data_IF_365818700470
#
_entry.id   IF_365818700470
#
_cell.length_a   1.000
_cell.length_b   1.000
_cell.length_c   1.000
_cell.angle_alpha   90.00
_cell.angle_beta   90.00
_cell.angle_gamma   90.00
#
_symmetry.space_group_name_H-M   'P 1'
#
loop_
_entity.id
_entity.type
_entity.pdbx_description
1 polymer ?
#
# COMPACT_ATOMS: atom_id res chain seq x y z
N UNK A 1 20.72 32.46 11.73
CA UNK A 1 21.62 31.07 11.14
C UNK A 1 21.02 30.39 10.02
N UNK A 2 21.31 30.45 8.94
CA UNK A 2 20.27 29.94 7.94
C UNK A 2 19.85 28.46 8.02
N UNK A 3 18.47 28.62 7.99
CA UNK A 3 17.81 26.99 7.88
C UNK A 3 18.05 26.49 6.38
N UNK A 4 19.44 26.05 5.99
CA UNK A 4 19.17 25.36 5.11
C UNK A 4 18.00 24.60 4.60
N UNK A 5 17.28 24.80 4.08
CA UNK A 5 16.33 23.89 3.47
C UNK A 5 16.18 22.07 3.54
N UNK A 6 15.82 22.13 4.75
CA UNK A 6 15.84 20.63 5.08
C UNK A 6 15.02 19.94 4.33
N UNK A 7 15.34 18.63 3.61
CA UNK A 7 14.44 18.24 2.65
C UNK A 7 12.87 17.36 3.63
N UNK A 8 12.20 16.90 3.51
CA UNK A 8 10.77 16.51 3.57
C UNK A 8 11.11 15.34 4.45
N UNK A 9 10.64 14.94 6.06
CA UNK A 9 10.84 13.84 6.55
C UNK A 9 9.14 12.97 6.04
N UNK A 10 9.33 12.09 5.61
CA UNK A 10 8.00 11.17 5.60
C UNK A 10 7.38 10.04 5.63
N UNK A 11 6.73 9.47 6.49
CA UNK A 11 6.25 8.31 6.88
C UNK A 11 4.82 7.56 5.86
N UNK A 12 5.83 6.89 5.27
CA UNK A 12 4.37 5.76 4.93
C UNK A 12 3.78 4.50 5.47
N UNK A 13 2.49 4.24 5.68
CA UNK A 13 1.60 3.19 6.67
C UNK A 13 1.37 2.39 5.80
N UNK A 14 1.78 1.60 5.81
CA UNK A 14 1.29 0.03 5.14
C UNK A 14 1.01 -1.19 6.11
N UNK A 15 -0.09 -1.60 6.72
CA UNK A 15 0.42 -2.31 8.09
C UNK A 15 0.38 -3.79 7.72
N UNK A 16 -1.39 -4.16 7.55
CA UNK A 16 -0.81 -5.48 6.33
C UNK A 16 -0.05 -5.72 5.32
N UNK A 17 -0.57 -7.10 5.58
CA UNK A 17 0.72 -7.79 4.10
C UNK A 17 1.83 -7.95 4.20
N UNK A 18 2.52 -8.81 3.29
CA UNK A 18 3.65 -9.27 3.60
C UNK A 18 4.69 -7.60 2.22
N UNK A 19 5.30 -6.60 3.27
CA UNK A 19 6.10 -6.11 2.95
C UNK A 19 7.69 -6.30 3.23
N UNK A 20 8.75 -6.11 2.30
CA UNK A 20 9.77 -6.24 2.34
C UNK A 20 10.60 -5.21 0.45
N UNK A 21 11.85 -5.03 0.78
CA UNK A 21 12.36 -4.01 0.38
C UNK A 21 12.59 -4.74 -1.68
N UNK A 22 12.93 -6.21 -1.44
CA UNK A 22 12.70 -6.64 -3.00
C UNK A 22 12.05 -8.04 -2.66
N UNK A 23 11.84 -8.40 -3.67
CA UNK A 23 11.47 -9.80 -4.51
C UNK A 23 9.84 -9.70 -3.37
N UNK A 24 9.18 -9.18 -3.59
CA UNK A 24 7.58 -8.46 -2.76
C UNK A 24 6.85 -10.40 -3.23
N UNK A 25 6.28 -10.83 -1.94
CA UNK A 25 5.74 -12.29 -2.57
C UNK A 25 4.10 -11.65 -2.79
N UNK A 26 4.38 -10.96 -4.19
CA UNK A 26 2.79 -10.67 -4.75
C UNK A 26 1.94 -12.19 -5.15
N UNK A 27 0.93 -11.41 -4.48
CA UNK A 27 -0.51 -12.64 -5.51
C UNK A 27 0.22 -13.91 -4.04
N UNK A 28 0.65 -14.03 -3.33
CA UNK A 28 0.30 -14.72 -1.98
C UNK A 28 -0.41 -15.09 -1.55
N UNK A 29 -1.18 -13.60 -0.99
CA UNK A 29 -2.61 -14.22 -0.81
C UNK A 29 -3.48 -12.35 -0.64
N UNK A 30 -4.87 -12.60 -0.92
CA UNK A 30 -5.23 -11.31 -1.04
C UNK A 30 -4.94 -9.77 -0.29
N UNK A 31 -4.05 -10.06 0.67
CA UNK A 31 -3.32 -8.57 1.67
C UNK A 31 -1.88 -8.53 1.14
N UNK A 32 -1.44 -9.25 0.11
CA UNK A 32 -0.50 -8.80 -0.39
C UNK A 32 0.36 -9.00 -1.76
N UNK A 33 -0.18 -7.64 -2.34
CA UNK A 33 -0.64 -7.38 -3.78
C UNK A 33 -0.22 -6.03 -4.43
N UNK A 34 -1.45 -5.52 -5.29
CA UNK A 34 -0.96 -4.29 -5.88
C UNK A 34 -0.86 -3.00 -4.99
N UNK A 35 -1.43 -2.78 -3.84
CA UNK A 35 -1.33 -1.87 -2.66
C UNK A 35 0.48 -2.00 -1.81
N UNK A 36 0.94 -2.78 -1.72
CA UNK A 36 1.92 -3.35 -1.45
C UNK A 36 3.07 -2.73 -2.45
N UNK A 37 3.20 -3.50 -3.73
CA UNK A 37 3.45 -2.86 -4.61
C UNK A 37 3.69 -1.68 -4.68
N UNK A 38 2.61 -0.66 -4.89
CA UNK A 38 2.45 0.50 -4.96
C UNK A 38 3.13 1.02 -3.96
N UNK A 39 3.14 1.11 -2.46
CA UNK A 39 3.92 2.28 -1.81
C UNK A 39 5.13 1.82 -1.84
N UNK A 40 5.64 0.84 -2.16
CA UNK A 40 7.10 0.19 -1.88
C UNK A 40 7.24 1.24 -3.23
N UNK A 41 7.00 0.93 -4.08
CA UNK A 41 7.49 1.49 -5.84
C UNK A 41 7.63 3.09 -5.73
N UNK A 42 6.07 3.48 -5.08
CA UNK A 42 6.26 5.07 -4.54
C UNK A 42 6.63 5.42 -3.59
N UNK A 43 7.31 5.13 -2.71
CA UNK A 43 8.54 5.64 -1.82
C UNK A 43 10.00 5.10 -2.30
N UNK A 44 10.06 4.93 -3.12
CA UNK A 44 11.16 4.68 -3.88
C UNK A 44 11.40 5.57 -4.87
N UNK A 45 10.21 6.10 -5.57
CA UNK A 45 10.29 7.35 -6.58
C UNK A 45 10.29 8.47 -5.82
N UNK A 46 9.72 8.58 -4.78
CA UNK A 46 10.04 9.80 -3.90
C UNK A 46 11.35 10.01 -3.22
N UNK A 47 11.67 9.10 -3.03
CA UNK A 47 13.58 9.33 -2.89
C UNK A 47 14.67 9.70 -3.35
N UNK A 48 14.11 9.61 -4.63
CA UNK A 48 14.81 9.64 -6.17
C UNK A 48 14.81 11.80 -5.60
N UNK A 49 13.50 12.20 -4.86
CA UNK A 49 13.65 14.41 -5.03
C UNK A 49 14.21 14.60 -4.31
N UNK A 50 15.29 15.27 -4.56
CA UNK A 50 15.92 16.15 -4.09
C UNK A 50 15.48 17.21 -2.93
N UNK A 51 14.00 17.22 -2.58
CA UNK A 51 13.03 17.67 -1.96
C UNK A 51 12.79 17.01 -0.52
N UNK A 52 13.23 15.44 -0.86
CA UNK A 52 13.06 14.50 0.24
C UNK A 52 14.18 14.09 0.94
N UNK A 53 14.35 14.48 1.98
CA UNK A 53 15.61 14.17 2.90
C UNK A 53 15.45 12.35 3.67
N UNK A 54 14.12 12.25 4.06
CA UNK A 54 14.08 10.88 4.71
C UNK A 54 12.54 10.57 4.32
N UNK A 55 12.59 8.99 3.89
CA UNK A 55 11.19 8.05 3.73
C UNK A 55 11.45 7.16 4.60
N UNK A 56 10.15 6.66 5.43
CA UNK A 56 10.59 5.49 6.71
C UNK A 56 8.85 5.03 6.35
N UNK A 57 8.67 3.80 5.48
CA UNK A 57 7.47 2.62 5.18
C UNK A 57 7.30 2.39 6.45
N UNK A 58 6.23 2.61 7.69
CA UNK A 58 5.97 2.30 8.84
C UNK A 58 5.12 0.51 8.47
N UNK A 59 5.32 -0.43 8.96
CA UNK A 59 4.63 -1.93 8.57
C UNK A 59 4.77 -2.67 9.87
N UNK A 60 3.76 -4.13 9.58
CA UNK A 60 4.06 -4.80 11.15
C UNK A 60 5.11 -5.93 10.85
N UNK A 61 5.80 -5.91 12.21
CA UNK A 61 6.93 -7.20 11.91
C UNK A 61 6.06 -8.45 12.73
N UNK A 62 6.54 -9.40 11.66
CA UNK A 62 6.14 -11.04 11.20
C UNK A 62 7.47 -11.75 11.36
N UNK A 63 7.11 -12.64 12.51
CA UNK A 63 8.38 -13.64 12.66
C UNK A 63 7.57 -14.71 12.80
N UNK A 64 7.18 -15.22 11.45
CA UNK A 64 6.24 -16.91 11.40
C UNK A 64 7.41 -17.62 10.42
N UNK A 65 7.44 -18.90 10.71
CA UNK A 65 8.23 -19.55 10.35
C UNK A 65 7.62 -19.92 8.29
N UNK A 66 6.69 -19.46 8.17
CA UNK A 66 5.95 -19.87 7.01
C UNK A 66 6.16 -18.73 5.85
N UNK A 67 6.94 -17.54 6.14
CA UNK A 67 7.21 -16.09 5.20
C UNK A 67 8.76 -16.33 5.67
N UNK A 68 9.37 -15.53 4.77
CA UNK A 68 10.55 -14.79 4.53
C UNK A 68 11.30 -13.85 6.47
N UNK A 69 12.54 -14.39 6.89
CA UNK A 69 13.08 -13.71 8.03
C UNK A 69 13.08 -12.73 7.69
N UNK A 70 13.45 -12.01 6.46
CA UNK A 70 13.01 -10.09 6.30
C UNK A 70 12.25 -9.72 7.14
N UNK A 71 11.20 -10.39 7.03
CA UNK A 71 9.62 -9.33 8.16
C UNK A 71 9.78 -9.45 9.08
N UNK A 72 10.98 -10.07 9.71
CA UNK A 72 11.15 -10.05 11.41
C UNK A 72 12.02 -9.07 11.80
N UNK A 73 13.20 -8.76 10.69
CA UNK A 73 14.10 -7.01 10.76
C UNK A 73 13.02 -6.19 10.78
N UNK A 74 13.32 -5.52 12.64
CA UNK A 74 13.13 -4.32 12.46
C UNK A 74 13.89 -2.85 11.75
N UNK A 75 14.45 -3.14 11.21
CA UNK A 75 14.90 -2.16 10.23
C UNK A 75 15.23 -2.56 9.02
N UNK A 76 15.39 -2.22 7.79
CA UNK A 76 15.49 -2.89 6.17
C UNK A 76 16.03 -1.73 5.67
N UNK A 77 17.21 -0.87 5.36
CA UNK A 77 17.60 -0.31 4.65
C UNK A 77 17.34 -0.82 3.08
N UNK A 78 16.56 0.54 2.44
CA UNK A 78 16.47 -0.04 0.90
C UNK A 78 17.61 0.41 0.19
N UNK A 79 17.45 2.17 0.48
CA UNK A 79 18.47 3.27 -0.26
C UNK A 79 18.75 4.21 0.80
N UNK A 80 19.61 5.01 0.68
CA UNK A 80 19.97 5.68 1.38
C UNK A 80 18.91 6.84 2.47
N UNK A 81 17.77 7.09 0.93
CA UNK A 81 16.53 7.72 1.87
C UNK A 81 15.64 7.11 2.21
N UNK A 82 15.78 5.66 1.92
CA UNK A 82 14.20 5.10 2.39
C UNK A 82 14.45 3.62 3.50
N UNK A 83 13.85 3.79 4.45
CA UNK A 83 13.72 2.92 5.38
C UNK A 83 12.45 2.04 5.71
N UNK A 84 12.43 0.22 5.91
CA UNK A 84 11.11 0.17 6.17
C UNK A 84 11.30 -0.26 8.04
N UNK A 85 10.43 0.36 8.37
CA UNK A 85 10.72 0.34 9.81
C UNK A 85 9.25 -0.67 9.90
N UNK A 86 9.79 -1.61 11.04
CA UNK A 86 8.57 -2.91 10.91
C UNK A 86 8.49 -3.37 12.80
N UNK A 87 6.92 -2.82 13.07
CA UNK A 87 6.62 -2.60 14.55
C UNK A 87 5.33 -3.58 15.04
N UNK A 88 6.09 -4.24 16.08
CA UNK A 88 5.47 -5.78 16.68
C UNK A 88 4.17 -5.07 17.08
N UNK A 89 2.78 -6.20 16.52
CA UNK A 89 1.69 -5.90 17.18
C UNK A 89 1.15 -7.62 17.09
N UNK A 90 0.07 -7.81 17.59
CA UNK A 90 -0.49 -9.21 17.56
C UNK A 90 0.15 -10.08 17.52
N UNK A 91 1.10 -10.52 18.07
CA UNK A 91 2.44 -11.67 18.72
C UNK A 91 2.96 -11.80 17.48
N UNK A 92 3.18 -13.04 17.11
CA UNK A 92 4.18 -13.18 16.22
C UNK A 92 3.87 -13.35 14.68
N UNK A 93 3.13 -14.53 14.55
CA UNK A 93 2.18 -14.62 13.53
C UNK A 93 1.30 -13.72 12.32
N UNK A 94 1.78 -14.38 10.97
CA UNK A 94 1.50 -13.65 10.02
C UNK A 94 -0.50 -13.28 10.29
N UNK A 95 -0.53 -12.72 9.95
CA UNK A 95 -2.01 -12.11 10.83
C UNK A 95 -2.82 -11.76 8.95
N UNK A 96 -3.82 -11.91 8.61
CA UNK A 96 -4.87 -11.09 7.72
C UNK A 96 -5.00 -9.60 8.37
N UNK A 97 -5.37 -9.17 7.15
CA UNK A 97 -6.14 -7.73 7.72
C UNK A 97 -7.33 -7.66 8.15
N UNK A 98 -8.25 -8.82 8.66
CA UNK A 98 -9.47 -8.97 9.05
C UNK A 98 -9.61 -9.16 10.18
N UNK A 99 -8.17 -9.66 10.72
CA UNK A 99 -7.74 -9.63 11.98
C UNK A 99 -7.24 -9.02 12.82
N UNK A 100 -6.88 -7.97 12.33
CA UNK A 100 -5.61 -7.38 12.87
C UNK A 100 -6.23 -5.80 13.73
N UNK A 101 -7.27 -6.01 13.48
CA UNK A 101 -8.33 -4.72 14.44
C UNK A 101 -8.02 -4.65 15.59
N UNK A 102 -8.44 -5.99 16.21
CA UNK A 102 -7.95 -6.06 17.76
C UNK A 102 -6.23 -5.95 17.94
N UNK A 103 -5.50 -5.37 17.24
CA UNK A 103 -4.17 -5.37 17.26
C UNK A 103 -3.83 -3.85 16.90
N UNK A 104 -4.78 -3.16 16.42
CA UNK A 104 -4.28 -1.75 16.48
C UNK A 104 -3.85 -0.53 17.28
N UNK A 105 -4.48 -1.01 18.25
CA UNK A 105 -4.08 0.03 19.55
C UNK A 105 -2.87 -0.55 20.30
N UNK A 106 -2.30 -1.65 20.40
CA UNK A 106 -0.77 -1.91 20.58
C UNK A 106 0.39 -1.45 19.46
N UNK A 107 -0.50 -1.39 17.70
CA UNK A 107 0.62 -0.91 17.16
C UNK A 107 0.65 0.83 17.04
N UNK A 108 -0.57 1.23 17.51
CA UNK A 108 -0.38 2.47 17.92
C UNK A 108 0.34 3.08 19.10
N UNK A 109 0.63 2.52 19.83
CA UNK A 109 1.29 2.70 21.39
C UNK A 109 2.80 2.36 20.92
N UNK A 110 2.98 1.77 20.23
CA UNK A 110 4.58 1.37 20.31
C UNK A 110 4.74 1.81 18.51
N UNK A 111 4.11 2.35 18.05
CA UNK A 111 4.40 4.01 16.86
C UNK A 111 4.54 4.81 17.94
N UNK A 112 3.89 5.39 18.89
CA UNK A 112 4.19 6.56 19.67
C UNK A 112 5.43 6.38 20.17
N UNK A 113 5.84 5.12 20.85
CA UNK A 113 7.17 5.09 21.66
C UNK A 113 8.27 5.32 20.45
N UNK A 114 8.61 4.68 19.16
CA UNK A 114 9.31 4.66 18.44
C UNK A 114 9.12 6.07 18.64
N UNK A 115 8.42 6.86 17.70
CA UNK A 115 8.58 8.37 17.30
C UNK A 115 8.85 9.23 18.44
N UNK A 116 8.62 8.51 20.12
CA UNK A 116 8.95 9.76 20.59
C UNK A 116 10.53 9.89 21.26
N UNK A 117 10.69 8.18 20.43
CA UNK A 117 12.82 8.26 20.32
C UNK A 117 13.47 8.67 19.10
N UNK A 118 12.99 8.99 18.07
CA UNK A 118 13.26 10.18 17.19
C UNK A 118 13.70 11.64 17.78
N UNK A 119 14.48 12.03 16.78
CA UNK A 119 15.40 12.96 16.91
C UNK A 119 13.87 14.18 16.18
N UNK A 120 13.51 13.77 15.76
CA UNK A 120 12.48 14.36 14.95
C UNK A 120 11.04 13.34 14.75
N UNK A 121 10.05 14.76 14.37
CA UNK A 121 8.83 13.65 14.12
C UNK A 121 8.99 13.69 12.60
N UNK A 122 7.94 12.98 11.42
CA UNK A 122 8.13 13.00 10.42
C UNK A 122 6.92 14.81 9.48
N UNK A 123 7.48 15.13 8.73
CA UNK A 123 6.59 16.57 8.41
C UNK A 123 5.31 15.97 7.85
N UNK A 124 4.93 15.00 7.25
CA UNK A 124 3.95 13.53 7.17
C UNK A 124 3.60 12.20 7.43
N UNK A 125 3.06 12.34 7.69
CA UNK A 125 2.35 10.40 7.48
C UNK A 125 1.28 10.65 6.47
N UNK A 126 1.34 9.45 5.59
CA UNK A 126 0.53 8.91 4.68
C UNK A 126 0.24 7.89 4.61
N UNK A 127 -1.25 7.06 5.26
CA UNK A 127 -1.94 6.22 4.88
C UNK A 127 -2.14 5.46 3.62
N UNK A 128 -2.20 3.85 3.84
CA UNK A 128 -2.28 3.16 2.86
C UNK A 128 -3.51 2.32 3.39
N UNK A 129 -4.55 2.17 3.11
CA UNK A 129 -5.79 1.44 3.14
C UNK A 129 -6.12 1.77 4.79
N UNK A 130 -7.40 1.39 5.34
CA UNK A 130 -8.19 1.41 6.41
C UNK A 130 -7.56 1.67 7.86
N UNK A 131 -6.90 -0.01 7.69
CA UNK A 131 -5.74 0.10 9.15
C UNK A 131 -5.10 0.94 9.19
N UNK A 132 -3.49 1.52 8.29
CA UNK A 132 -3.10 2.29 8.43
C UNK A 132 -3.76 3.67 8.81
N UNK A 133 -5.08 4.25 8.34
CA UNK A 133 -5.69 5.36 8.46
C UNK A 133 -6.38 5.61 9.73
N UNK A 134 -6.49 4.28 9.88
CA UNK A 134 -7.23 4.44 11.47
C UNK A 134 -5.91 4.70 12.49
N UNK A 135 -4.46 4.08 12.42
CA UNK A 135 -3.94 4.12 13.10
C UNK A 135 -3.14 5.60 12.93
N UNK A 136 -2.87 5.91 11.24
CA UNK A 136 -2.85 7.50 11.48
C UNK A 136 -3.58 8.76 12.37
N UNK A 137 -5.15 8.05 12.16
CA UNK A 137 -5.54 9.16 12.79
C UNK A 137 -5.34 9.25 13.74
N UNK A 138 -5.09 8.34 14.95
CA UNK A 138 -4.54 8.33 16.42
C UNK A 138 -3.94 9.30 16.25
N UNK A 139 -2.27 8.50 15.59
CA UNK A 139 -1.13 9.40 15.66
C UNK A 139 -1.23 10.92 15.37
N UNK A 140 -1.91 11.57 14.18
CA UNK A 140 -2.61 12.43 13.74
C UNK A 140 -3.16 13.42 15.33
N UNK A 141 -3.65 12.99 15.72
CA UNK A 141 -4.72 13.23 17.61
C UNK A 141 -3.70 13.54 18.52
N UNK A 142 -2.94 12.94 18.38
CA UNK A 142 -1.78 12.67 19.36
C UNK A 142 -0.70 13.44 19.20
N UNK A 143 -0.13 13.56 17.74
CA UNK A 143 1.06 14.05 17.64
C UNK A 143 0.97 15.71 16.67
N UNK A 144 -0.41 16.18 16.53
CA UNK A 144 -0.71 17.14 15.32
C UNK A 144 -0.14 16.99 14.05
N UNK A 145 0.72 15.47 13.76
CA UNK A 145 1.57 15.66 12.64
C UNK A 145 -0.13 15.66 11.01
N UNK A 146 0.81 16.20 9.77
CA UNK A 146 0.17 16.43 8.44
C UNK A 146 -0.42 14.90 8.24
N UNK A 147 -1.59 14.72 7.76
CA UNK A 147 -1.72 13.32 7.69
C UNK A 147 -2.58 13.73 6.05
N UNK A 148 -1.91 12.04 5.61
CA UNK A 148 -2.33 12.31 3.99
C UNK A 148 -2.90 10.55 4.09
N UNK A 149 -4.39 10.45 3.47
CA UNK A 149 -4.80 9.25 2.65
C UNK A 149 -4.58 8.58 1.37
N UNK A 150 -4.52 7.38 1.52
CA UNK A 150 -5.10 7.05 0.15
C UNK A 150 -5.93 5.58 0.10
N UNK A 151 -7.14 5.38 0.00
CA UNK A 151 -7.75 4.28 0.64
C UNK A 151 -7.54 3.20 -0.21
N UNK A 152 -7.53 2.57 -1.59
CA UNK A 152 -6.99 1.93 -2.56
C UNK A 152 -8.42 0.50 -2.36
N UNK A 153 -9.42 0.56 -1.16
CA UNK A 153 -10.43 0.01 -1.64
C UNK A 153 -11.46 0.57 -0.14
N UNK A 154 -12.80 0.61 -0.32
CA UNK A 154 -13.36 1.40 0.76
C UNK A 154 -14.10 0.10 1.14
N UNK A 155 -14.50 0.22 2.44
CA UNK A 155 -15.52 -0.65 3.30
C UNK A 155 -17.32 -0.48 2.91
N UNK A 156 -17.34 0.32 2.50
CA UNK A 156 -18.62 1.01 2.10
C UNK A 156 -18.95 -0.31 0.84
N UNK A 157 -18.46 0.28 -0.42
CA UNK A 157 -18.23 -0.46 -1.25
C UNK A 157 -17.96 -2.34 -1.17
N UNK A 158 -17.18 -2.35 -0.49
CA UNK A 158 -16.88 -3.90 -0.05
C UNK A 158 -18.04 -4.58 0.04
N UNK A 159 -18.33 -4.08 1.67
CA UNK A 159 -20.18 -4.64 2.08
C UNK A 159 -20.95 -4.63 0.76
N UNK A 160 -21.71 -3.55 -0.21
CA UNK A 160 -22.01 -3.69 -1.18
C UNK A 160 -22.34 -4.92 -2.31
N UNK A 161 -20.68 -5.04 -2.30
CA UNK A 161 -20.40 -6.36 -3.35
C UNK A 161 -20.63 -7.58 -2.58
N UNK A 162 -20.21 -7.38 -1.30
CA UNK A 162 -20.50 -8.50 -0.50
C UNK A 162 -21.97 -9.27 -0.22
N UNK A 163 -22.57 -8.37 -0.19
CA UNK A 163 -24.38 -8.11 0.12
C UNK A 163 -25.11 -8.63 -1.51
N UNK A 164 -24.28 -8.42 -3.13
CA UNK A 164 -24.26 -8.80 -4.22
C UNK A 164 -24.29 -10.56 -4.36
N UNK A 165 -22.95 -10.80 -3.71
CA UNK A 165 -22.77 -12.14 -3.85
C UNK A 165 -23.48 -12.97 -2.69
N UNK A 166 -24.59 -12.37 -2.37
CA UNK A 166 -25.34 -13.18 -1.37
C UNK A 166 -24.98 -13.81 0.38
N UNK A 167 -23.64 -12.93 0.59
CA UNK A 167 -23.46 -12.44 1.78
C UNK A 167 -24.51 -12.16 2.90
N UNK A 168 -25.08 -12.99 3.91
CA UNK A 168 -25.94 -11.83 5.26
C UNK A 168 -24.80 -10.84 5.78
N UNK A 169 -25.54 -10.00 6.57
CA UNK A 169 -24.99 -8.72 7.14
C UNK A 169 -24.33 -9.52 8.45
N UNK A 170 -24.37 -10.68 9.08
CA UNK A 170 -23.54 -11.01 9.97
C UNK A 170 -22.81 -12.06 9.85
N UNK A 171 -22.36 -12.23 8.42
CA UNK A 171 -20.93 -12.88 8.21
C UNK A 171 -20.40 -11.94 7.49
N UNK A 172 -20.90 -10.67 7.00
CA UNK A 172 -19.96 -9.69 6.36
C UNK A 172 -19.41 -9.62 7.50
N UNK A 173 -19.85 -9.04 8.91
CA UNK A 173 -19.73 -8.42 10.05
C UNK A 173 -18.82 -9.57 10.90
N UNK A 174 -18.74 -10.83 11.44
CA UNK A 174 -18.48 -12.08 11.42
C UNK A 174 -16.82 -11.87 10.47
N UNK A 175 -16.78 -12.11 9.84
CA UNK A 175 -15.35 -12.14 8.82
C UNK A 175 -14.71 -10.91 8.56
N UNK A 176 -15.51 -10.12 7.94
CA UNK A 176 -15.15 -8.68 7.54
C UNK A 176 -14.49 -7.47 8.56
N UNK A 177 -15.35 -7.26 10.19
CA UNK A 177 -15.83 -6.52 11.15
C UNK A 177 -15.67 -4.84 10.04
N UNK A 178 -16.96 -5.32 8.99
CA UNK A 178 -17.00 -4.11 8.31
C UNK A 178 -17.63 -2.89 8.84
N UNK A 179 -18.32 -3.01 9.82
CA UNK A 179 -18.95 -1.75 10.53
C UNK A 179 -17.64 -1.26 11.11
N UNK A 180 -16.60 -2.16 12.53
CA UNK A 180 -15.40 -1.72 12.27
C UNK A 180 -15.07 -0.54 11.47
N UNK A 181 -14.40 -1.11 9.96
CA UNK A 181 -13.85 -0.63 9.32
C UNK A 181 -14.07 0.67 8.37
N UNK A 182 -15.63 0.63 8.53
CA UNK A 182 -16.21 1.71 7.59
C UNK A 182 -16.23 2.71 9.07
N UNK A 183 -16.51 2.12 10.31
CA UNK A 183 -16.19 3.58 11.22
C UNK A 183 -14.68 4.35 11.52
N UNK A 184 -14.19 3.21 10.83
CA UNK A 184 -12.13 3.56 10.98
C UNK A 184 -12.07 4.85 9.71
N UNK A 185 -12.79 4.27 8.75
CA UNK A 185 -12.80 5.12 7.49
C UNK A 185 -13.37 6.24 7.05
N UNK A 186 -14.10 6.12 8.07
CA UNK A 186 -15.26 8.21 8.04
C UNK A 186 -14.52 8.85 9.15
N UNK A 187 -13.84 8.48 9.97
CA UNK A 187 -12.83 9.14 10.63
C UNK A 187 -11.58 9.50 10.31
N UNK A 188 -11.45 8.43 9.19
CA UNK A 188 -9.73 8.82 8.58
C UNK A 188 -10.10 9.82 7.54
N UNK A 189 -11.13 10.34 6.93
CA UNK A 189 -11.84 10.69 5.99
C UNK A 189 -11.69 12.49 6.28
N UNK A 190 -12.34 12.30 8.01
CA UNK A 190 -12.85 13.05 8.86
C UNK A 190 -10.93 14.18 8.77
N UNK A 191 -10.08 12.83 9.53
CA UNK A 191 -8.71 14.18 9.92
C UNK A 191 -7.77 13.96 9.22
N UNK A 192 -7.71 13.52 7.74
CA UNK A 192 -7.12 13.51 6.93
C UNK A 192 -6.94 14.93 6.37
N UNK A 193 -5.97 15.74 6.05
CA UNK A 193 -5.81 16.36 5.56
C UNK A 193 -5.89 16.48 4.14
N UNK A 194 -5.34 15.48 3.32
CA UNK A 194 -5.90 15.48 2.00
C UNK A 194 -6.03 14.12 1.52
N UNK A 195 -6.73 13.62 0.98
CA UNK A 195 -6.60 12.18 0.46
C UNK A 195 -7.08 12.52 -1.19
N UNK A 196 -5.40 11.06 -1.24
CA UNK A 196 -5.17 10.91 -2.80
C UNK A 196 -6.48 9.95 -3.18
N UNK A 197 -6.71 10.47 -4.22
CA UNK A 197 -7.23 9.20 -5.43
C UNK A 197 -6.74 9.08 -6.59
N UNK A 198 -6.95 7.45 -7.50
CA UNK A 198 -6.71 7.09 -8.77
C UNK A 198 -7.03 7.89 -9.89
N UNK A 199 -8.62 8.30 -9.39
CA UNK A 199 -9.45 8.90 -10.24
C UNK A 199 -10.74 9.65 -9.64
N UNK A 200 -10.89 10.55 -10.77
CA UNK A 200 -11.97 11.50 -9.96
C UNK A 200 -13.53 10.61 -9.79
N UNK A 201 -13.59 9.55 -10.63
CA UNK A 201 -14.45 9.24 -9.99
C UNK A 201 -14.77 7.73 -8.59
N UNK A 202 -13.29 7.68 -8.33
CA UNK A 202 -13.11 7.18 -6.99
C UNK A 202 -14.09 8.55 -5.79
N UNK A 203 -13.75 9.60 -6.10
CA UNK A 203 -14.19 10.48 -5.26
C UNK A 203 -15.45 10.46 -5.08
N UNK A 204 -16.55 10.59 -6.30
CA UNK A 204 -17.67 11.35 -6.64
C UNK A 204 -18.62 9.47 -6.10
N UNK A 205 -18.07 8.56 -6.58
CA UNK A 205 -18.74 6.95 -6.58
C UNK A 205 -18.69 6.34 -5.63
N UNK A 206 -16.84 6.37 -4.87
CA UNK A 206 -16.76 5.53 -3.90
C UNK A 206 -16.32 6.49 -3.06
N UNK A 207 -15.90 7.61 -2.39
CA UNK A 207 -15.61 8.41 -1.01
C UNK A 207 -17.16 9.30 -1.08
N UNK A 208 -17.77 9.71 -2.24
CA UNK A 208 -19.37 10.21 -2.08
C UNK A 208 -20.47 9.72 -1.17
N UNK A 209 -20.29 8.23 -1.23
CA UNK A 209 -20.81 7.25 -0.04
C UNK A 209 -20.35 7.41 1.55
N UNK A 210 -19.92 8.35 1.83
CA UNK A 210 -18.79 8.75 3.20
C UNK A 210 -19.52 9.88 3.84
N UNK A 211 -19.80 9.94 4.84
CA UNK A 211 -20.73 11.40 5.78
C UNK A 211 -19.81 12.40 5.36
N UNK A 212 -18.27 11.87 5.84
CA UNK A 212 -17.19 13.38 6.26
C UNK A 212 -16.33 13.38 4.62
N UNK A 213 -17.25 13.05 3.77
CA UNK A 213 -16.46 13.26 2.51
C UNK A 213 -16.90 14.79 1.96
N UNK A 214 -15.98 15.50 1.71
CA UNK A 214 -15.84 16.49 1.39
C UNK A 214 -14.31 17.09 -0.23
N UNK A 215 -15.22 17.77 -0.83
CA UNK A 215 -14.64 17.80 -1.97
C UNK A 215 -12.74 18.46 -2.20
N UNK A 216 -12.93 19.24 -1.16
CA UNK A 216 -11.90 20.45 -0.82
C UNK A 216 -11.20 18.93 -0.24
N UNK A 217 -10.69 17.99 0.41
CA UNK A 217 -10.00 17.26 0.65
C UNK A 217 -9.17 16.58 0.08
N UNK A 218 -9.95 16.29 -1.83
CA UNK A 218 -9.55 15.37 -2.40
C UNK A 218 -8.52 15.80 -3.21
N UNK A 219 -7.44 15.03 -3.64
CA UNK A 219 -6.32 15.10 -4.76
C UNK A 219 -6.31 14.28 -5.89
N UNK A 220 -6.81 14.31 -7.27
CA UNK A 220 -6.49 12.60 -8.00
C UNK A 220 -4.95 13.06 -8.62
N UNK A 221 -4.35 12.09 -8.30
CA UNK A 221 -2.78 11.44 -8.54
C UNK A 221 -3.06 9.98 -8.99
N UNK A 222 -3.46 9.82 -10.49
CA UNK A 222 -3.09 8.57 -11.17
C UNK A 222 -1.87 7.96 -10.79
N UNK A 223 -1.92 6.49 -10.30
CA UNK A 223 -0.27 5.99 -10.01
C UNK A 223 0.07 5.55 -11.64
N UNK A 224 1.47 5.00 -11.54
CA UNK A 224 2.02 4.58 -12.72
C UNK A 224 2.85 3.60 -12.93
N UNK A 225 3.32 2.50 -14.02
CA UNK A 225 4.12 1.66 -13.83
C UNK A 225 5.49 1.54 -13.95
N UNK A 226 6.60 0.50 -13.42
CA UNK A 226 7.86 0.92 -13.71
C UNK A 226 7.95 0.82 -14.85
N UNK A 227 8.91 1.99 -15.66
CA UNK A 227 9.35 1.79 -17.42
C UNK A 227 10.45 0.82 -17.55
N UNK A 228 10.81 0.64 -16.49
CA UNK A 228 12.14 -0.46 -16.49
C UNK A 228 11.21 -1.80 -17.16
N UNK A 229 10.11 -2.20 -16.45
CA UNK A 229 9.55 -3.62 -16.80
C UNK A 229 8.10 -3.49 -17.57
N UNK A 230 7.65 -1.83 -17.63
CA UNK A 230 6.31 -2.03 -18.76
C UNK A 230 7.01 -0.91 -19.53
N UNK A 231 7.52 -1.06 -20.60
CA UNK A 231 7.61 -0.66 -22.04
C UNK A 231 7.27 -0.89 -23.32
N UNK A 232 7.04 0.22 -24.34
CA UNK A 232 6.97 -0.42 -25.27
C UNK A 232 7.53 -1.56 -26.16
N UNK A 233 6.86 -2.13 -26.68
CA UNK A 233 7.69 -3.28 -27.70
C UNK A 233 8.89 -3.12 -28.74
N UNK A 234 8.43 -2.30 -29.60
CA UNK A 234 9.73 -1.51 -30.31
C UNK A 234 10.45 -0.74 -29.77
N UNK A 235 10.54 -0.95 -28.23
CA UNK A 235 11.83 -0.42 -27.54
C UNK A 235 13.05 -0.73 -27.99
N UNK A 236 14.16 -0.82 -28.61
CA UNK A 236 15.60 -1.12 -28.52
C UNK A 236 16.00 -1.21 -27.40
N UNK A 237 16.37 -2.56 -26.36
CA UNK A 237 16.96 -2.75 -25.35
C UNK A 237 17.84 -3.90 -25.42
N UNK A 238 18.99 -3.87 -24.97
CA UNK A 238 19.79 -5.06 -25.08
C UNK A 238 19.00 -5.94 -23.93
N UNK A 239 19.02 -7.04 -24.16
CA UNK A 239 18.06 -8.42 -23.25
C UNK A 239 19.23 -9.24 -22.74
N UNK A 240 19.58 -9.40 -21.47
CA UNK A 240 20.34 -10.68 -20.88
C UNK A 240 20.30 -12.03 -21.80
N UNK A 241 21.30 -12.66 -21.39
CA UNK A 241 20.65 -14.44 -21.95
C UNK A 241 19.39 -14.77 -21.22
N UNK A 242 19.13 -14.86 -20.23
CA UNK A 242 18.37 -15.52 -19.55
C UNK A 242 16.71 -15.02 -20.35
N UNK A 243 16.68 -13.59 -20.69
CA UNK A 243 15.90 -12.85 -20.81
C UNK A 243 15.18 -13.27 -22.54
N UNK A 244 16.65 -13.53 -22.95
CA UNK A 244 16.86 -14.14 -24.82
C UNK A 244 15.75 -15.25 -24.66
N UNK A 245 16.18 -16.22 -23.75
CA UNK A 245 15.99 -17.75 -23.70
C UNK A 245 14.55 -17.71 -23.42
N UNK A 246 14.05 -17.26 -22.51
CA UNK A 246 12.62 -16.78 -21.78
C UNK A 246 11.46 -17.00 -23.25
N UNK A 247 12.04 -15.34 -23.57
CA UNK A 247 11.56 -14.86 -25.29
C UNK A 247 11.21 -16.40 -25.85
N UNK A 248 12.21 -16.63 -26.50
CA UNK A 248 12.29 -18.33 -27.62
C UNK A 248 11.54 -18.88 -26.89
N UNK A 249 11.23 -19.38 -25.51
CA UNK A 249 10.27 -20.56 -25.18
C UNK A 249 9.06 -19.97 -25.08
N UNK A 250 9.07 -19.12 -24.94
CA UNK A 250 7.13 -18.22 -24.74
C UNK A 250 7.38 -18.18 -26.85
N UNK A 251 7.78 -17.57 -27.42
CA UNK A 251 7.64 -17.78 -28.83
C UNK A 251 7.21 -19.38 -29.46
N UNK A 252 7.90 -19.93 -28.61
CA UNK A 252 7.50 -21.37 -28.98
C UNK A 252 6.36 -22.47 -28.77
N UNK A 253 6.06 -21.91 -27.43
CA UNK A 253 4.91 -22.31 -26.65
C UNK A 253 3.54 -21.62 -27.87
N UNK A 254 3.80 -20.11 -27.97
CA UNK A 254 2.95 -19.53 -28.57
C UNK A 254 2.56 -20.03 -30.17
N UNK A 255 3.53 -20.61 -30.68
CA UNK A 255 3.55 -20.89 -32.30
C UNK A 255 2.61 -22.51 -31.96
N UNK A 256 2.55 -23.21 -31.12
CA UNK A 256 1.95 -24.27 -30.79
C UNK A 256 0.45 -24.02 -31.37
N UNK A 257 -0.21 -23.09 -30.80
CA UNK A 257 -1.48 -22.46 -30.99
C UNK A 257 -1.86 -21.82 -32.35
N UNK A 258 -0.70 -20.78 -32.48
CA UNK A 258 -1.55 -19.67 -33.10
C UNK A 258 -0.54 -19.53 -34.55
N UNK A 259 -1.01 -20.85 -35.28
CA UNK A 259 -1.31 -21.22 -36.60
C UNK A 259 -1.33 -20.03 -38.01
N UNK A 260 -2.24 -19.25 -37.51
CA UNK A 260 -2.20 -17.92 -38.41
C UNK A 260 -1.76 -16.82 -37.70
N UNK A 261 -0.91 -16.36 -38.24
CA UNK A 261 0.30 -15.34 -37.78
C UNK A 261 -0.12 -13.88 -37.56
N UNK A 262 -1.46 -13.68 -39.12
CA UNK A 262 -2.08 -12.51 -39.30
C UNK A 262 -3.04 -12.19 -38.49
N UNK A 263 -3.71 -13.20 -37.36
CA UNK A 263 -5.22 -13.07 -36.95
C UNK A 263 -4.75 -12.07 -35.34
N UNK A 264 -5.36 -11.44 -35.12
CA UNK A 264 -5.08 -10.29 -34.19
C UNK A 264 -5.41 -10.75 -32.65
N UNK A 265 -4.84 -11.09 -32.37
CA UNK A 265 -4.38 -11.68 -30.47
C UNK A 265 -5.18 -10.69 -29.22
N UNK A 266 -6.00 -11.56 -29.01
CA UNK A 266 -6.67 -10.95 -28.04
C UNK A 266 -5.84 -11.38 -26.20
N UNK A 267 -5.10 -10.55 -25.65
CA UNK A 267 -4.22 -10.71 -24.63
C UNK A 267 -5.06 -10.36 -23.11
N UNK A 268 -5.95 -11.58 -22.74
CA UNK A 268 -6.53 -11.46 -21.65
C UNK A 268 -5.66 -11.76 -20.07
N UNK A 269 -5.33 -10.88 -19.18
CA UNK A 269 -4.36 -11.53 -18.41
C UNK A 269 -5.43 -11.11 -16.85
N UNK A 270 -5.94 -12.59 -16.57
CA UNK A 270 -7.02 -12.24 -15.28
C UNK A 270 -6.51 -13.28 -14.00
N UNK A 271 -6.26 -13.44 -12.94
CA UNK A 271 -6.46 -14.13 -12.11
C UNK A 271 -7.72 -14.64 -11.41
#
# INVERSE_FOLDING_TARGET
>A
MDSANKGLYIQLFNIHGLLRGNDLELGRDADTGGQTKYVLEFAKALSESDKVEKIEIITRLINDRNVSEDYSKNFEKVNDKLTIVRIRCGGKRYLRKELLWDHLEEFIDKTIKYLKNQNQLPDVIHSHYADAGYVCTQLTKFFGIPFLHTGHSLGRLKKKSLLQNNYTNAEIEKRYHISTRINAEENTIFFATKIITSTKEEITKQYGLYENSAPEKFVTLPPSVSLDKFYPYNFKREWDNDEKDIRIGLKDELRRFFTNVNKPLILALCR
#
